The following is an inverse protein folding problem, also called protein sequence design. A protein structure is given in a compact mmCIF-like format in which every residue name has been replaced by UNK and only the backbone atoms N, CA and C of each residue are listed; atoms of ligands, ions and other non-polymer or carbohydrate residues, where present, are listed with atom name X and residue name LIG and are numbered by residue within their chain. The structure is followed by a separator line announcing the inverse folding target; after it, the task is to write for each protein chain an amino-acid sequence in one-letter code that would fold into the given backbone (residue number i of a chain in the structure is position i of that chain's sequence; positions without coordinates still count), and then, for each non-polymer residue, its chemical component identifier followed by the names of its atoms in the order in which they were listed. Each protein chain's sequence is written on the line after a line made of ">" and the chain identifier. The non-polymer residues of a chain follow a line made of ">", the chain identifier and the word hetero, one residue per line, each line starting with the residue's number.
data_IF_246938371804
#
_entry.id   IF_246938371804
#
_cell.length_a   1.000
_cell.length_b   1.000
_cell.length_c   1.000
_cell.angle_alpha   90.00
_cell.angle_beta   90.00
_cell.angle_gamma   90.00
#
_symmetry.space_group_name_H-M   'P 1'
#
loop_
_entity.id
_entity.type
_entity.pdbx_description
1 polymer ?
#
# COMPACT_ATOMS: atom_id res chain seq x y z
N UNK A 1 25.56 2.43 -8.60
CA UNK A 1 24.53 1.54 -8.16
C UNK A 1 23.38 1.90 -8.30
N UNK A 2 22.35 1.01 -8.92
CA UNK A 2 21.11 1.21 -9.24
C UNK A 2 20.49 1.57 -8.08
N UNK A 3 19.84 2.58 -7.27
CA UNK A 3 19.02 2.69 -6.35
C UNK A 3 17.88 1.63 -6.70
N UNK A 4 17.68 0.93 -5.89
CA UNK A 4 15.93 0.02 -6.21
C UNK A 4 14.92 0.74 -5.75
N UNK A 5 14.06 1.32 -6.91
CA UNK A 5 13.03 2.56 -6.78
C UNK A 5 11.91 1.65 -6.35
N UNK A 6 12.47 0.06 -5.82
CA UNK A 6 10.80 -0.87 -5.36
C UNK A 6 11.12 -1.70 -4.07
N UNK A 7 10.24 -1.15 -3.27
CA UNK A 7 9.95 -1.80 -2.17
C UNK A 7 9.31 -3.10 -2.82
N UNK A 8 9.65 -4.36 -3.14
CA UNK A 8 8.68 -5.39 -3.02
C UNK A 8 7.78 -6.05 -2.38
N UNK A 9 6.28 -6.52 -2.80
CA UNK A 9 5.39 -7.14 -2.24
C UNK A 9 6.38 -8.66 -1.51
N UNK A 10 5.90 -8.19 -0.22
CA UNK A 10 6.21 -9.66 1.12
C UNK A 10 5.57 -10.72 0.89
N UNK A 11 4.74 -10.86 -0.15
CA UNK A 11 3.55 -11.93 -0.69
C UNK A 11 2.73 -11.48 -1.58
N UNK A 12 2.59 -12.51 -2.45
CA UNK A 12 1.83 -13.12 -3.71
C UNK A 12 0.67 -13.31 -3.22
N UNK A 13 -0.64 -12.93 -4.37
CA UNK A 13 -2.00 -13.80 -4.37
C UNK A 13 -1.97 -15.18 -5.38
N UNK A 14 -0.88 -16.17 -4.82
CA UNK A 14 -0.98 -16.79 -5.81
C UNK A 14 -2.64 -17.79 -6.20
N UNK A 15 -3.40 -17.88 -4.77
CA UNK A 15 -4.83 -18.29 -5.25
C UNK A 15 -6.06 -17.83 -6.02
N UNK A 16 -5.52 -16.84 -6.57
CA UNK A 16 -6.48 -15.81 -7.84
C UNK A 16 -5.75 -16.09 -9.37
N UNK A 17 -6.69 -16.43 -9.95
CA UNK A 17 -6.53 -16.70 -11.65
C UNK A 17 -5.79 -15.32 -12.17
N UNK A 18 -5.86 -14.37 -11.72
CA UNK A 18 -4.80 -13.06 -12.31
C UNK A 18 -3.69 -13.51 -12.91
N UNK A 19 -3.35 -12.75 -14.05
CA UNK A 19 -2.07 -13.25 -14.04
C UNK A 19 -0.72 -12.61 -13.29
N UNK A 20 -0.97 -11.21 -12.84
CA UNK A 20 -0.39 -10.59 -12.00
C UNK A 20 -0.81 -11.02 -10.17
N UNK A 21 0.23 -11.07 -9.44
CA UNK A 21 0.46 -11.94 -8.44
C UNK A 21 0.44 -10.47 -7.73
N UNK A 22 0.61 -9.73 -7.41
CA UNK A 22 0.24 -8.49 -7.14
C UNK A 22 -0.13 -7.15 -7.48
N UNK A 23 0.17 -6.01 -6.39
CA UNK A 23 -0.08 -4.80 -7.19
C UNK A 23 0.65 -3.96 -7.25
N UNK A 24 0.65 -2.91 -8.18
CA UNK A 24 1.36 -1.76 -7.73
C UNK A 24 1.33 -0.20 -7.28
N UNK A 25 2.00 0.16 -5.72
CA UNK A 25 1.29 1.40 -5.61
C UNK A 25 2.83 2.54 -6.47
N UNK A 26 2.58 3.34 -7.27
CA UNK A 26 2.91 3.93 -7.88
C UNK A 26 3.15 5.01 -6.63
N UNK A 27 4.27 5.59 -6.02
CA UNK A 27 4.39 6.82 -5.12
C UNK A 27 5.28 7.90 -5.42
N UNK A 28 5.16 9.23 -5.18
CA UNK A 28 5.92 10.16 -5.64
C UNK A 28 6.46 10.17 -4.44
N UNK A 29 6.70 9.72 -3.39
CA UNK A 29 7.76 9.46 -2.16
C UNK A 29 9.28 9.15 -2.94
N UNK A 30 10.26 9.23 -2.92
CA UNK A 30 11.88 9.32 -3.35
C UNK A 30 12.12 8.20 -1.80
N UNK A 31 12.20 9.13 -0.71
CA UNK A 31 12.81 8.35 0.40
C UNK A 31 12.10 6.64 0.69
N UNK A 32 12.86 5.71 0.73
CA UNK A 32 12.51 4.81 1.21
C UNK A 32 12.27 4.45 2.46
N UNK A 33 12.52 5.05 3.08
CA UNK A 33 12.79 4.95 4.45
C UNK A 33 11.68 5.68 5.40
N UNK A 34 10.94 6.65 4.86
CA UNK A 34 9.37 7.02 5.18
C UNK A 34 8.45 5.88 5.07
N UNK A 35 8.71 4.61 4.65
CA UNK A 35 7.66 3.82 4.50
C UNK A 35 7.81 3.06 6.06
N UNK A 36 8.91 3.31 7.02
CA UNK A 36 9.24 2.49 7.72
C UNK A 36 7.99 3.24 8.85
N UNK A 37 7.51 4.01 8.88
CA UNK A 37 6.75 4.92 10.36
C UNK A 37 5.61 3.54 10.49
N UNK A 38 5.61 3.98 11.49
CA UNK A 38 4.82 2.93 12.26
C UNK A 38 3.01 3.21 11.58
N UNK A 39 2.29 2.65 11.18
CA UNK A 39 1.17 2.84 11.06
C UNK A 39 0.17 2.73 12.28
N UNK A 40 -0.41 3.53 12.38
CA UNK A 40 -1.45 4.06 13.98
C UNK A 40 -2.42 3.15 14.50
N UNK A 41 -2.30 2.69 15.70
CA UNK A 41 -2.48 1.67 16.35
C UNK A 41 -2.18 0.00 16.05
N UNK A 42 -0.51 0.22 15.60
CA UNK A 42 -0.05 -1.44 14.85
C UNK A 42 1.09 -0.88 15.53
N UNK A 43 2.29 -2.09 15.19
CA UNK A 43 3.38 -2.31 15.71
C UNK A 43 4.38 -2.79 14.28
N UNK A 44 3.89 -2.45 13.57
CA UNK A 44 4.16 -2.42 11.75
C UNK A 44 4.10 -1.25 11.02
N UNK A 45 5.30 -1.26 10.26
CA UNK A 45 5.60 -0.28 9.18
C UNK A 45 4.41 -0.19 8.17
N UNK A 46 4.11 1.58 7.94
CA UNK A 46 3.40 1.63 6.74
C UNK A 46 3.54 1.02 5.32
N UNK A 47 5.00 0.61 4.96
CA UNK A 47 5.91 -0.18 4.24
C UNK A 47 5.13 -1.96 4.60
N UNK A 48 5.25 -2.01 5.55
CA UNK A 48 5.39 -3.57 6.08
C UNK A 48 3.68 -4.04 5.41
N UNK A 49 2.78 -2.81 5.84
CA UNK A 49 1.05 -2.65 5.71
C UNK A 49 1.13 -3.25 4.35
N UNK A 50 1.52 -2.60 3.61
CA UNK A 50 1.15 -2.52 2.53
C UNK A 50 1.34 -3.56 1.14
N UNK A 51 2.98 -4.02 2.01
CA UNK A 51 4.09 -4.91 0.95
C UNK A 51 2.85 -6.38 1.62
N UNK A 52 3.03 -6.48 3.25
CA UNK A 52 2.33 -8.16 3.05
C UNK A 52 1.10 -8.63 2.97
N UNK A 53 0.35 -7.46 3.85
CA UNK A 53 -1.14 -7.28 3.94
C UNK A 53 -2.18 -7.31 2.83
N UNK A 54 -1.40 -6.27 2.03
CA UNK A 54 -2.38 -5.86 0.43
C UNK A 54 -1.40 -6.02 -0.54
N UNK A 55 -0.41 -7.63 -0.84
CA UNK A 55 0.26 -7.68 -1.92
C UNK A 55 0.90 -6.97 -2.58
N UNK A 56 0.85 -5.60 -2.36
CA UNK A 56 1.34 -4.42 -3.51
C UNK A 56 2.64 -4.12 -3.06
N UNK A 57 3.66 -3.50 -4.07
CA UNK A 57 4.94 -3.26 -4.42
C UNK A 57 4.67 -1.41 -4.05
N UNK A 58 5.89 -1.19 -3.77
CA UNK A 58 5.72 -0.11 -3.94
C UNK A 58 7.34 0.97 -4.66
N UNK A 59 6.56 1.50 -5.54
CA UNK A 59 7.45 1.95 -6.68
C UNK A 59 7.60 3.23 -6.47
N UNK A 60 8.69 4.18 -5.87
CA UNK A 60 9.10 5.18 -5.30
C UNK A 60 9.41 5.80 -6.89
N UNK A 61 9.59 7.32 -6.11
CA UNK A 61 9.15 8.49 -6.79
C UNK A 61 8.60 8.65 -8.16
N UNK A 62 7.80 8.46 -8.33
CA UNK A 62 7.27 8.05 -9.48
C UNK A 62 6.33 9.81 -9.50
N UNK A 63 5.85 9.90 -10.92
CA UNK A 63 5.18 11.00 -11.04
C UNK A 63 3.81 11.59 -10.05
N UNK A 64 3.25 10.50 -10.03
CA UNK A 64 1.62 10.49 -9.47
C UNK A 64 1.41 9.28 -8.72
N UNK A 65 0.52 9.90 -7.46
CA UNK A 65 0.91 8.40 -6.34
C UNK A 65 -0.81 7.75 -6.90
N UNK A 66 -0.63 6.59 -7.75
CA UNK A 66 -1.43 5.59 -8.31
C UNK A 66 -1.87 3.95 -7.65
N UNK A 67 -2.56 3.24 -7.25
CA UNK A 67 -2.80 1.91 -7.10
C UNK A 67 -3.05 1.08 -8.84
N UNK A 68 -1.98 0.63 -9.08
CA UNK A 68 -2.62 -0.42 -10.29
C UNK A 68 -2.48 -1.71 -9.67
N UNK A 69 -4.10 -2.30 -9.68
CA UNK A 69 -4.49 -3.82 -9.27
C UNK A 69 -4.07 -4.77 -10.06
N UNK A 70 -4.16 -6.05 -9.42
CA UNK A 70 -3.88 -7.34 -10.07
C UNK A 70 -4.22 -7.49 -11.72
N UNK A 71 -5.94 -6.83 -11.85
CA UNK A 71 -6.39 -7.12 -12.80
C UNK A 71 -6.00 -5.93 -14.04
N UNK A 72 -4.87 -4.91 -13.43
CA UNK A 72 -4.27 -3.83 -14.23
C UNK A 72 -5.15 -2.16 -14.34
N UNK A 73 -6.18 -2.92 -13.45
CA UNK A 73 -6.99 -1.19 -13.03
C UNK A 73 -6.63 -0.32 -12.22
N UNK A 74 -6.64 0.74 -12.37
CA UNK A 74 -5.33 2.01 -12.14
C UNK A 74 -6.70 2.68 -11.44
N UNK A 75 -6.39 3.02 -9.80
CA UNK A 75 -6.99 3.97 -9.26
C UNK A 75 -6.30 5.22 -9.05
N UNK A 76 -6.03 6.49 -8.84
CA UNK A 76 -5.25 7.62 -8.48
C UNK A 76 -5.56 7.84 -7.06
N UNK A 77 -4.48 8.60 -6.23
CA UNK A 77 -4.84 9.33 -5.49
C UNK A 77 -4.62 10.64 -5.44
N UNK A 78 -5.07 11.33 -5.66
CA UNK A 78 -5.55 12.87 -6.03
C UNK A 78 -5.17 13.63 -5.12
N UNK A 79 -4.51 14.28 -4.70
CA UNK A 79 -4.81 15.17 -3.49
C UNK A 79 -4.64 14.95 -2.15
N UNK A 80 -3.27 14.05 -1.74
CA UNK A 80 -2.87 14.50 -0.41
C UNK A 80 -2.10 15.70 -0.20
N UNK A 81 -2.97 16.82 0.33
CA UNK A 81 -2.71 18.33 0.79
C UNK A 81 -2.05 17.86 2.24
N UNK A 82 -1.19 16.73 2.43
CA UNK A 82 -0.22 17.10 3.76
C UNK A 82 1.52 17.76 3.48
N UNK A 83 1.60 18.41 4.32
CA UNK A 83 2.67 19.24 4.85
C UNK A 83 3.42 18.39 5.46
N UNK A 84 3.05 17.73 6.44
CA UNK A 84 3.87 16.94 7.65
C UNK A 84 3.89 15.57 7.00
N UNK A 85 5.21 14.67 6.97
CA UNK A 85 6.00 13.61 6.24
C UNK A 85 5.05 12.79 6.41
N UNK A 86 5.01 12.68 7.93
CA UNK A 86 4.40 11.22 8.85
C UNK A 86 3.00 10.77 8.20
N UNK A 87 1.97 11.88 8.16
CA UNK A 87 1.01 12.17 8.27
C UNK A 87 0.63 11.71 7.13
N UNK A 88 1.15 12.14 5.92
CA UNK A 88 1.46 12.13 4.53
C UNK A 88 1.49 10.73 3.78
N UNK A 89 2.46 9.69 4.86
CA UNK A 89 2.33 8.27 4.66
C UNK A 89 1.55 7.77 5.09
N UNK A 90 1.04 8.00 6.57
CA UNK A 90 -0.28 7.28 6.84
C UNK A 90 -1.26 7.61 6.23
N UNK A 91 -1.59 8.27 5.56
CA UNK A 91 -2.57 8.72 4.96
C UNK A 91 -2.45 8.13 3.14
N UNK A 92 -1.38 8.15 2.42
CA UNK A 92 -1.36 7.07 1.50
C UNK A 92 -1.60 5.86 1.76
N UNK A 93 -1.31 5.49 2.97
CA UNK A 93 -1.29 3.95 3.35
C UNK A 93 -2.60 3.57 3.83
N UNK A 94 -3.63 4.75 4.40
CA UNK A 94 -4.94 4.71 4.34
C UNK A 94 -5.20 4.93 3.12
N UNK A 95 -5.32 5.16 2.16
CA UNK A 95 -5.83 4.84 0.78
C UNK A 95 -6.05 3.77 -0.04
N UNK A 96 -4.79 3.42 0.30
CA UNK A 96 -3.86 1.89 -0.25
C UNK A 96 -5.42 1.15 0.52
N UNK A 97 -5.31 0.89 1.12
CA UNK A 97 -6.60 0.35 1.93
C UNK A 97 -7.70 0.25 2.05
N UNK A 98 -8.09 1.52 1.90
CA UNK A 98 -9.45 1.60 1.38
C UNK A 98 -9.84 0.96 -0.04
N UNK A 99 -9.43 1.75 -0.75
CA UNK A 99 -9.51 1.11 -2.33
C UNK A 99 -8.97 -0.38 -2.70
N UNK A 100 -8.12 -0.64 -1.73
CA UNK A 100 -8.35 -2.47 -2.27
C UNK A 100 -9.28 -3.34 -1.32
N UNK A 101 -9.54 -2.59 -0.10
CA UNK A 101 -11.13 -2.98 0.47
C UNK A 101 -11.95 -3.26 -0.06
N UNK A 102 -12.20 -2.05 -1.14
CA UNK A 102 -13.54 -1.71 -1.79
C UNK A 102 -13.17 -2.82 -3.15
N UNK A 103 -12.24 -3.71 -3.27
CA UNK A 103 -12.32 -4.70 -4.60
C UNK A 103 -12.62 -6.07 -3.74
N UNK A 104 -13.09 -6.87 -4.25
CA UNK A 104 -14.15 -8.06 -4.50
C UNK A 104 -13.02 -8.87 -3.83
N UNK A 105 -12.28 -9.49 -4.14
CA UNK A 105 -10.75 -9.84 -3.46
C UNK A 105 -9.99 -9.20 -2.16
N UNK A 106 -9.94 -7.81 -1.81
CA UNK A 106 -8.91 -7.21 -1.22
C UNK A 106 -9.97 -6.98 -0.14
N UNK A 107 -11.23 -7.31 -0.06
CA UNK A 107 -12.23 -6.94 1.22
C UNK A 107 -12.02 -7.84 2.52
N UNK A 108 -11.42 -9.21 1.77
CA UNK A 108 -10.75 -9.90 2.77
C UNK A 108 -9.02 -10.01 3.46
N UNK A 109 -8.83 -9.64 2.42
CA UNK A 109 -7.62 -8.50 3.08
C UNK A 109 -7.72 -7.69 3.87
N UNK A 110 -8.28 -6.33 3.90
CA UNK A 110 -9.04 -5.94 4.63
C UNK A 110 -9.37 -6.28 6.18
N UNK A 111 -10.06 -7.37 6.06
CA UNK A 111 -10.35 -8.09 6.88
C UNK A 111 -9.60 -8.90 7.86
N UNK A 112 -8.29 -9.19 7.07
CA UNK A 112 -7.82 -10.22 8.40
C UNK A 112 -6.44 -8.94 8.40
N UNK A 113 -6.41 -7.98 7.80
CA UNK A 113 -5.78 -6.89 8.82
C UNK A 113 -6.32 -6.53 10.04
N UNK A 114 -7.69 -5.87 9.45
CA UNK A 114 -8.22 -5.59 10.97
C UNK A 114 -8.47 -6.40 12.15
N UNK A 115 -8.40 -7.56 11.54
CA UNK A 115 -8.84 -8.41 12.65
C UNK A 115 -7.41 -8.97 13.62
N UNK A 116 -6.44 -8.65 13.21
CA UNK A 116 -5.29 -8.94 13.57
C UNK A 116 -4.52 -7.17 14.58
N UNK A 117 -5.49 -6.16 13.82
CA UNK A 117 -5.22 -5.40 14.60
C UNK A 117 -6.60 -3.84 14.69
N UNK A 118 -7.41 -4.96 15.36
CA UNK A 118 -8.67 -4.36 15.78
C UNK A 118 -8.93 -2.61 15.99
N UNK A 119 -8.07 -1.92 16.76
CA UNK A 119 -7.95 -0.83 17.17
C UNK A 119 -7.67 -0.11 15.83
N UNK A 120 -7.32 -0.32 14.78
CA UNK A 120 -7.11 0.55 13.78
C UNK A 120 -7.86 1.18 12.99
N UNK A 121 -8.01 2.75 13.04
CA UNK A 121 -9.30 3.16 12.43
C UNK A 121 -8.85 3.85 10.99
N UNK A 122 -9.54 3.38 10.12
CA UNK A 122 -9.45 4.19 8.60
C UNK A 122 -10.24 4.93 8.18
#
# INVERSE_FOLDING_TARGET
>A
MSVNNILPALKERNDLGFDNKTRDLHSIVKDSLKFDYIFPNTDVSCGYVIRYFFHTNIHLGKESNKLISMNGSIFNFENIDINEEREYIISLTKSVLITVGDMYFGSSELQEFLNIYPDVVI
#
